data_IF_466911428929
#
_entry.id   IF_466911428929
#
_cell.length_a   1.000
_cell.length_b   1.000
_cell.length_c   1.000
_cell.angle_alpha   90.00
_cell.angle_beta   90.00
_cell.angle_gamma   90.00
#
_symmetry.space_group_name_H-M   'P 1'
#
loop_
_entity.id
_entity.type
_entity.pdbx_description
1 polymer ?
#
# COMPACT_ATOMS: atom_id res chain seq x y z
N UNK A 1 84.46 15.75 -61.37
CA UNK A 1 83.60 17.20 -62.24
C UNK A 1 82.30 16.42 -62.65
N UNK A 2 81.81 15.42 -63.51
CA UNK A 2 81.61 14.44 -63.53
C UNK A 2 80.39 13.54 -62.57
N UNK A 3 81.43 12.64 -61.48
CA UNK A 3 80.74 12.02 -60.19
C UNK A 3 79.62 12.73 -60.08
N UNK A 4 79.90 14.16 -59.35
CA UNK A 4 79.61 14.92 -58.50
C UNK A 4 78.29 15.63 -59.03
N UNK A 5 78.28 15.67 -60.84
CA UNK A 5 76.80 15.95 -61.57
C UNK A 5 75.93 14.46 -61.29
N UNK A 6 76.47 13.68 -61.38
CA UNK A 6 75.34 12.43 -61.29
C UNK A 6 74.90 12.24 -59.75
N UNK A 7 75.65 12.28 -58.83
CA UNK A 7 75.47 12.64 -57.66
C UNK A 7 74.57 13.43 -57.36
N UNK A 8 74.42 14.89 -57.70
CA UNK A 8 73.38 15.77 -57.69
C UNK A 8 72.05 15.47 -58.47
N UNK A 9 72.26 14.82 -59.78
CA UNK A 9 70.82 14.17 -60.33
C UNK A 9 70.37 13.09 -59.91
N UNK A 10 71.16 12.19 -59.59
CA UNK A 10 70.35 11.29 -58.39
C UNK A 10 69.83 11.92 -57.12
N UNK A 11 69.94 12.57 -56.41
CA UNK A 11 69.70 13.54 -55.33
C UNK A 11 68.36 14.21 -55.61
N UNK A 12 68.16 15.20 -57.24
CA UNK A 12 67.30 15.64 -57.55
C UNK A 12 65.99 14.30 -57.44
N UNK A 13 65.95 13.71 -58.54
CA UNK A 13 65.46 12.24 -58.80
C UNK A 13 64.83 12.05 -57.32
N UNK A 14 65.54 11.52 -56.24
CA UNK A 14 65.16 10.99 -55.07
C UNK A 14 64.17 12.01 -54.40
N UNK A 15 64.51 13.08 -54.07
CA UNK A 15 63.58 14.24 -53.22
C UNK A 15 62.29 14.28 -54.28
N UNK A 16 62.78 14.84 -55.85
CA UNK A 16 61.71 14.70 -56.54
C UNK A 16 60.06 13.79 -55.91
N UNK A 17 60.85 12.41 -56.18
CA UNK A 17 60.07 11.30 -55.60
C UNK A 17 59.04 10.91 -54.60
N UNK A 18 60.07 11.52 -52.68
CA UNK A 18 59.97 11.66 -52.01
C UNK A 18 58.62 12.79 -51.60
N UNK A 19 58.72 14.15 -52.81
CA UNK A 19 57.77 15.16 -52.36
C UNK A 19 56.43 14.78 -52.90
N UNK A 20 56.74 14.01 -54.10
CA UNK A 20 55.22 13.36 -54.47
C UNK A 20 54.76 12.82 -53.46
N UNK A 21 55.25 11.84 -52.96
CA UNK A 21 55.13 10.71 -52.01
C UNK A 21 54.40 11.46 -51.09
N UNK A 22 54.87 12.14 -50.05
CA UNK A 22 54.48 13.08 -49.39
C UNK A 22 53.59 14.02 -49.55
N UNK A 23 52.73 14.32 -50.57
CA UNK A 23 51.57 14.74 -51.36
C UNK A 23 50.78 13.82 -51.24
N UNK A 24 50.91 13.20 -51.28
CA UNK A 24 49.99 12.27 -51.86
C UNK A 24 49.61 11.24 -50.16
N UNK A 25 50.78 11.19 -49.59
CA UNK A 25 50.37 10.85 -47.97
C UNK A 25 49.20 12.15 -47.40
N UNK A 26 49.82 13.51 -47.34
CA UNK A 26 49.02 13.98 -47.13
C UNK A 26 47.08 14.12 -47.45
N UNK A 27 47.26 13.92 -49.02
CA UNK A 27 46.09 14.03 -49.23
C UNK A 27 44.78 12.68 -48.38
N UNK A 28 45.88 11.74 -48.48
CA UNK A 28 45.38 10.68 -47.34
C UNK A 28 45.31 10.85 -46.20
N UNK A 29 45.72 11.58 -45.38
CA UNK A 29 45.64 11.97 -44.04
C UNK A 29 44.23 12.60 -43.98
N UNK A 30 44.35 13.82 -44.64
CA UNK A 30 43.35 14.82 -45.14
C UNK A 30 41.82 13.79 -45.35
N UNK A 31 41.70 12.78 -46.12
CA UNK A 31 40.70 12.11 -46.44
C UNK A 31 40.17 11.24 -45.34
N UNK A 32 40.93 10.80 -44.49
CA UNK A 32 41.01 9.50 -43.29
C UNK A 32 40.40 11.00 -42.09
N UNK A 33 41.06 12.07 -42.42
CA UNK A 33 40.38 12.85 -40.70
C UNK A 33 38.77 12.86 -40.79
N UNK A 34 38.37 13.60 -42.54
CA UNK A 34 37.05 13.89 -42.66
C UNK A 34 36.07 12.90 -42.37
N UNK A 35 36.76 11.28 -43.02
CA UNK A 35 35.91 9.91 -42.55
C UNK A 35 35.61 9.91 -40.96
N UNK A 36 36.68 10.30 -40.55
CA UNK A 36 36.63 10.06 -39.02
C UNK A 36 36.13 11.18 -38.16
N UNK A 37 36.14 12.11 -38.90
CA UNK A 37 34.75 13.45 -38.25
C UNK A 37 33.51 12.94 -38.32
N UNK A 38 33.28 12.27 -39.74
CA UNK A 38 31.93 11.56 -40.06
C UNK A 38 31.56 10.77 -39.13
N UNK A 39 32.58 9.65 -39.01
CA UNK A 39 31.97 8.39 -37.94
C UNK A 39 31.81 9.29 -36.68
N UNK A 40 33.19 9.78 -36.19
CA UNK A 40 32.16 10.62 -34.80
C UNK A 40 31.18 11.06 -34.92
N UNK A 41 30.58 11.91 -35.81
CA UNK A 41 29.36 12.67 -36.12
C UNK A 41 28.28 11.38 -36.10
N UNK A 42 28.24 10.44 -36.62
CA UNK A 42 27.70 9.40 -36.34
C UNK A 42 27.12 8.45 -35.15
N UNK A 43 28.40 8.71 -34.65
CA UNK A 43 28.34 7.71 -33.20
C UNK A 43 27.93 8.44 -32.11
N UNK A 44 28.20 9.60 -31.99
CA UNK A 44 27.68 10.87 -31.04
C UNK A 44 25.90 10.86 -31.66
N UNK A 45 25.54 10.87 -32.31
CA UNK A 45 24.12 10.50 -33.43
C UNK A 45 23.19 9.61 -32.19
N UNK A 46 24.03 8.09 -32.97
CA UNK A 46 23.84 6.79 -32.42
C UNK A 46 23.96 6.63 -30.98
N UNK A 47 25.11 7.18 -29.72
CA UNK A 47 24.45 7.12 -28.85
C UNK A 47 23.19 8.53 -27.84
N UNK A 48 23.15 9.59 -28.77
CA UNK A 48 21.93 10.09 -28.20
C UNK A 48 20.60 9.53 -28.19
N UNK A 49 20.68 8.58 -29.22
CA UNK A 49 19.42 7.60 -29.93
C UNK A 49 19.06 6.38 -28.86
N UNK A 50 20.38 6.18 -28.46
CA UNK A 50 20.46 5.25 -27.57
C UNK A 50 19.83 5.65 -26.45
N UNK A 51 20.24 6.55 -25.86
CA UNK A 51 19.96 7.26 -24.46
C UNK A 51 18.73 7.58 -24.44
N UNK A 52 18.06 8.26 -25.65
CA UNK A 52 16.22 8.60 -25.85
C UNK A 52 15.80 7.07 -25.46
N UNK A 53 16.12 6.04 -26.09
CA UNK A 53 15.24 4.81 -26.26
C UNK A 53 15.45 4.09 -25.10
N UNK A 54 16.55 3.76 -24.13
CA UNK A 54 16.80 3.92 -22.58
C UNK A 54 15.70 4.62 -21.68
N UNK A 55 15.70 6.01 -21.73
CA UNK A 55 14.65 6.57 -21.11
C UNK A 55 13.28 6.36 -21.08
N UNK A 56 12.80 6.29 -23.17
CA UNK A 56 11.55 5.59 -22.84
C UNK A 56 11.03 3.81 -22.11
N UNK A 57 12.55 3.66 -22.59
CA UNK A 57 11.98 2.35 -22.23
C UNK A 57 11.56 2.00 -20.49
N UNK A 58 12.42 3.11 -20.28
CA UNK A 58 12.45 3.30 -18.65
C UNK A 58 11.17 3.58 -17.91
N UNK A 59 10.65 4.34 -18.94
CA UNK A 59 9.11 5.76 -18.81
C UNK A 59 8.13 3.72 -18.79
N UNK A 60 8.12 3.07 -19.92
CA UNK A 60 7.47 1.98 -20.13
C UNK A 60 7.12 0.82 -18.86
N UNK A 61 8.28 0.38 -18.65
CA UNK A 61 8.90 -0.76 -17.39
C UNK A 61 8.48 0.12 -16.36
N UNK A 62 8.45 1.44 -16.08
CA UNK A 62 7.76 2.02 -14.16
C UNK A 62 5.75 2.02 -14.82
N UNK A 63 5.58 2.01 -15.71
CA UNK A 63 3.96 2.25 -15.78
C UNK A 63 3.61 0.62 -16.08
N UNK A 64 4.42 -0.56 -16.48
CA UNK A 64 3.85 -1.68 -16.41
C UNK A 64 4.11 -2.18 -15.09
N UNK A 65 5.13 -1.63 -14.03
CA UNK A 65 5.27 -1.97 -12.48
C UNK A 65 3.90 -1.68 -11.99
N UNK A 66 3.41 -0.82 -12.05
CA UNK A 66 2.57 -0.19 -11.19
C UNK A 66 0.96 -0.96 -12.01
N UNK A 67 1.16 -1.07 -13.29
CA UNK A 67 -0.02 -1.77 -13.88
C UNK A 67 -0.04 -2.82 -12.88
N UNK A 68 1.05 -3.95 -13.02
CA UNK A 68 1.47 -4.88 -12.07
C UNK A 68 1.05 -4.94 -10.68
N UNK A 69 1.04 -3.94 -10.03
CA UNK A 69 0.47 -3.85 -8.90
C UNK A 69 -0.94 -3.64 -8.55
N UNK A 70 -1.46 -2.87 -9.48
CA UNK A 70 -2.91 -2.66 -9.45
C UNK A 70 -3.57 -4.35 -9.50
N UNK A 71 -3.37 -4.87 -10.73
CA UNK A 71 -3.58 -6.35 -11.27
C UNK A 71 -3.46 -7.00 -9.72
N UNK A 72 -2.48 -7.29 -8.98
CA UNK A 72 -2.69 -8.14 -8.18
C UNK A 72 -3.24 -7.44 -6.91
N UNK A 73 -3.66 -5.96 -6.70
CA UNK A 73 -4.68 -5.75 -5.73
C UNK A 73 -5.91 -6.14 -6.13
N UNK A 74 -6.08 -6.11 -7.52
CA UNK A 74 -7.68 -6.35 -8.04
C UNK A 74 -7.99 -7.78 -7.95
N UNK A 75 -6.99 -8.98 -7.89
CA UNK A 75 -6.98 -10.34 -7.86
C UNK A 75 -7.34 -10.69 -6.42
N UNK A 76 -6.76 -9.87 -5.39
CA UNK A 76 -6.89 -10.38 -4.18
C UNK A 76 -8.43 -9.83 -3.81
N UNK A 77 -8.78 -9.05 -4.23
CA UNK A 77 -10.46 -8.61 -4.38
C UNK A 77 -11.13 -9.27 -4.78
N UNK A 78 -10.85 -9.97 -5.71
CA UNK A 78 -11.34 -10.88 -6.56
C UNK A 78 -11.56 -12.54 -5.65
N UNK A 79 -10.73 -12.50 -5.17
CA UNK A 79 -10.12 -13.93 -4.36
C UNK A 79 -11.47 -13.64 -3.41
N UNK A 80 -11.36 -12.43 -2.66
CA UNK A 80 -12.21 -12.38 -1.29
C UNK A 80 -13.75 -12.42 -1.85
N UNK A 81 -14.20 -11.36 -2.79
CA UNK A 81 -15.36 -11.64 -3.35
C UNK A 81 -16.03 -12.74 -3.60
N UNK A 82 -15.40 -13.83 -4.40
CA UNK A 82 -15.64 -15.25 -4.25
C UNK A 82 -15.84 -15.78 -3.36
N UNK A 83 -15.16 -15.61 -2.18
CA UNK A 83 -15.22 -16.37 -0.75
C UNK A 83 -16.61 -16.30 -0.54
N UNK A 84 -17.04 -14.80 -0.51
CA UNK A 84 -17.48 -14.18 0.31
C UNK A 84 -18.93 -15.02 -0.31
N UNK A 85 -19.16 -14.90 -2.08
CA UNK A 85 -20.13 -15.18 -2.76
C UNK A 85 -20.54 -16.91 -2.21
N UNK A 86 -19.32 -17.37 -2.47
CA UNK A 86 -19.68 -18.98 -2.28
C UNK A 86 -19.70 -19.14 -1.06
N UNK A 87 -19.62 -18.63 0.16
CA UNK A 87 -20.36 -18.53 1.86
C UNK A 87 -21.90 -18.47 1.51
N UNK A 88 -22.14 -17.34 0.69
CA UNK A 88 -23.22 -16.41 1.19
C UNK A 88 -24.48 -17.76 0.26
N UNK A 89 -24.10 -18.18 -1.03
CA UNK A 89 -24.63 -18.89 -1.78
C UNK A 89 -25.12 -20.00 -1.03
N UNK A 90 -24.20 -21.25 -0.35
CA UNK A 90 -24.64 -22.25 -0.02
C UNK A 90 -25.16 -21.44 1.41
N UNK A 91 -25.13 -21.04 2.43
CA UNK A 91 -25.87 -20.93 3.34
C UNK A 91 -27.20 -20.31 3.43
N UNK A 92 -27.89 -19.58 2.37
CA UNK A 92 -29.02 -19.21 2.03
C UNK A 92 -29.82 -20.34 1.11
N UNK A 93 -29.36 -20.75 0.24
CA UNK A 93 -30.11 -21.82 -0.49
C UNK A 93 -30.18 -23.15 0.51
N UNK A 94 -29.25 -23.69 0.81
CA UNK A 94 -29.75 -24.97 1.74
C UNK A 94 -30.16 -24.49 2.83
N UNK A 95 -30.65 -23.75 3.48
CA UNK A 95 -31.33 -22.80 4.59
C UNK A 95 -32.75 -22.91 4.19
N UNK A 96 -32.81 -22.13 3.02
CA UNK A 96 -33.99 -22.21 2.06
C UNK A 96 -34.66 -23.63 1.60
N UNK A 97 -33.61 -24.55 1.30
CA UNK A 97 -34.59 -26.04 1.01
C UNK A 97 -34.85 -26.76 2.36
N UNK A 98 -33.91 -26.73 3.29
CA UNK A 98 -34.31 -27.01 4.81
C UNK A 98 -35.50 -26.48 5.27
N UNK A 99 -35.98 -25.18 5.15
CA UNK A 99 -36.87 -24.60 5.85
C UNK A 99 -38.38 -24.67 4.68
N UNK A 100 -37.95 -25.27 4.09
CA UNK A 100 -39.36 -25.67 2.97
C UNK A 100 -39.44 -26.84 2.68
N UNK A 101 -38.51 -27.90 3.43
CA UNK A 101 -38.38 -29.43 3.93
C UNK A 101 -39.28 -29.77 4.88
N UNK A 102 -38.76 -28.63 5.87
CA UNK A 102 -39.34 -28.42 6.90
C UNK A 102 -41.30 -28.54 6.91
N UNK A 103 -41.18 -27.22 6.58
CA UNK A 103 -42.83 -26.77 6.25
C UNK A 103 -43.55 -27.85 5.51
N UNK A 104 -42.68 -28.77 4.71
CA UNK A 104 -43.35 -29.77 3.78
C UNK A 104 -43.08 -30.63 4.23
N UNK A 105 -43.28 -31.26 5.37
CA UNK A 105 -42.97 -32.70 6.01
C UNK A 105 -41.85 -33.62 5.33
N UNK A 106 -40.79 -33.28 4.51
CA UNK A 106 -40.69 -34.15 3.14
C UNK A 106 -39.13 -34.21 3.71
N UNK A 107 -38.28 -35.37 3.37
CA UNK A 107 -36.67 -35.86 4.02
C UNK A 107 -36.00 -35.02 2.91
N UNK A 108 -35.06 -34.04 2.99
CA UNK A 108 -33.73 -33.67 2.12
C UNK A 108 -32.61 -34.85 1.93
N UNK A 109 -33.04 -35.66 1.36
CA UNK A 109 -31.74 -37.14 0.80
C UNK A 109 -30.40 -36.74 0.68
N UNK A 110 -30.41 -35.34 -0.53
CA UNK A 110 -29.13 -34.87 -1.24
C UNK A 110 -28.20 -33.90 -0.35
N UNK A 111 -28.59 -33.56 1.10
CA UNK A 111 -27.98 -32.58 1.71
C UNK A 111 -27.38 -33.37 2.84
N UNK A 112 -25.88 -33.16 2.75
CA UNK A 112 -25.26 -33.62 3.86
C UNK A 112 -25.78 -33.44 5.17
N UNK A 113 -25.76 -33.93 6.90
CA UNK A 113 -26.38 -33.62 7.68
C UNK A 113 -24.95 -32.59 7.91
N UNK A 114 -25.66 -31.48 8.79
CA UNK A 114 -24.95 -30.13 9.08
C UNK A 114 -24.34 -30.63 10.12
N UNK A 115 -23.04 -30.61 9.79
CA UNK A 115 -21.74 -30.56 10.93
C UNK A 115 -22.24 -29.05 11.30
N UNK A 116 -22.91 -29.24 12.59
CA UNK A 116 -23.38 -27.93 13.23
C UNK A 116 -21.87 -27.13 14.00
N UNK A 117 -21.00 -27.17 12.97
CA UNK A 117 -19.26 -26.49 13.19
C UNK A 117 -19.49 -24.72 13.47
N UNK A 118 -20.80 -24.92 12.84
CA UNK A 118 -20.65 -23.23 12.58
C UNK A 118 -21.95 -22.99 13.75
N UNK A 119 -22.88 -23.60 14.26
CA UNK A 119 -24.29 -23.89 14.83
C UNK A 119 -23.72 -23.55 16.19
N UNK A 120 -22.42 -24.02 17.18
CA UNK A 120 -21.88 -23.97 18.26
C UNK A 120 -21.85 -22.35 18.42
N UNK A 121 -20.91 -21.69 17.26
CA UNK A 121 -21.00 -20.14 17.72
C UNK A 121 -22.07 -19.59 17.54
N UNK A 122 -23.10 -19.73 16.71
CA UNK A 122 -24.63 -18.99 16.76
C UNK A 122 -25.04 -18.99 18.58
N UNK A 123 -25.03 -20.05 18.54
CA UNK A 123 -25.49 -20.33 20.01
C UNK A 123 -24.70 -19.98 21.13
N UNK A 124 -23.42 -20.40 21.03
CA UNK A 124 -22.57 -19.54 22.01
C UNK A 124 -22.53 -17.76 22.00
N UNK A 125 -22.35 -17.28 20.88
CA UNK A 125 -22.37 -16.03 20.83
C UNK A 125 -23.86 -15.42 21.24
N UNK A 126 -24.66 -16.18 20.78
CA UNK A 126 -26.18 -15.35 21.23
C UNK A 126 -26.18 -15.16 22.85
N UNK A 127 -25.92 -16.66 23.76
CA UNK A 127 -25.26 -16.73 25.18
C UNK A 127 -24.53 -15.43 25.25
N UNK A 128 -23.75 -15.47 25.01
CA UNK A 128 -22.82 -13.85 24.89
C UNK A 128 -23.46 -12.78 25.08
N UNK A 129 -24.56 -12.53 23.92
CA UNK A 129 -25.01 -11.53 23.55
C UNK A 129 -26.19 -11.06 24.27
N UNK A 130 -26.80 -12.37 24.93
CA UNK A 130 -27.61 -11.72 26.13
C UNK A 130 -27.27 -11.76 27.44
N UNK A 131 -25.61 -12.12 27.76
CA UNK A 131 -25.08 -11.92 29.42
C UNK A 131 -24.71 -10.96 28.61
N UNK A 132 -24.37 -10.67 28.07
CA UNK A 132 -23.90 -8.97 28.32
C UNK A 132 -24.49 -7.92 27.93
N UNK A 133 -25.73 -8.46 27.32
CA UNK A 133 -27.42 -7.17 27.00
C UNK A 133 -28.00 -7.39 28.69
N UNK A 134 -27.99 -8.77 29.83
CA UNK A 134 -28.16 -8.28 31.16
C UNK A 134 -27.49 -7.43 31.49
N UNK A 135 -25.50 -7.59 31.78
CA UNK A 135 -25.06 -6.75 32.55
C UNK A 135 -25.00 -5.74 32.39
N UNK A 136 -25.28 -4.99 31.00
CA UNK A 136 -25.70 -3.93 30.40
C UNK A 136 -26.85 -3.16 31.07
N UNK A 137 -28.03 -3.86 31.63
CA UNK A 137 -29.33 -3.12 32.23
C UNK A 137 -28.55 -3.46 33.55
N UNK A 138 -28.18 -4.23 34.07
CA UNK A 138 -27.67 -4.30 35.71
C UNK A 138 -27.05 -3.13 36.00
N UNK A 139 -25.82 -2.55 35.29
CA UNK A 139 -25.38 -1.52 35.34
C UNK A 139 -25.69 -0.19 34.80
N UNK A 140 -26.67 -0.07 33.89
CA UNK A 140 -27.67 0.91 33.75
C UNK A 140 -29.07 1.57 35.04
N UNK A 141 -29.23 0.17 35.32
CA UNK A 141 -30.15 0.04 36.50
C UNK A 141 -29.28 0.86 37.87
N UNK A 142 -27.88 0.55 38.20
CA UNK A 142 -27.43 1.03 39.18
C UNK A 142 -26.65 2.08 39.05
N UNK A 143 -26.62 2.44 37.68
CA UNK A 143 -26.65 4.31 37.35
C UNK A 143 -27.67 4.92 37.12
N UNK A 144 -28.57 4.53 37.14
CA UNK A 144 -29.86 5.53 37.49
C UNK A 144 -30.32 5.56 39.21
N UNK A 145 -29.54 5.15 39.97
CA UNK A 145 -30.02 5.15 41.12
C UNK A 145 -28.89 6.63 41.72
N UNK A 146 -29.77 7.47 41.70
CA UNK A 146 -28.64 8.48 42.89
C UNK A 146 -28.08 8.38 43.71
N UNK A 147 -26.98 8.76 44.02
CA UNK A 147 -25.86 9.04 45.15
C UNK A 147 -26.52 10.29 45.79
N UNK A 148 -26.66 9.73 47.18
CA UNK A 148 -27.08 10.76 48.02
C UNK A 148 -25.87 11.76 48.75
N UNK A 149 -26.17 12.72 48.82
CA UNK A 149 -25.00 13.29 49.55
C UNK A 149 -25.55 14.67 50.45
N UNK A 150 -24.44 15.20 51.20
CA UNK A 150 -25.24 15.99 52.24
C UNK A 150 -25.72 17.72 51.50
N UNK A 151 -26.38 18.44 51.74
CA UNK A 151 -26.66 19.54 51.09
C UNK A 151 -25.53 20.34 51.72
N UNK A 152 -24.47 21.52 51.32
CA UNK A 152 -23.77 22.47 51.34
C UNK A 152 -24.41 23.90 51.93
N UNK A 153 -24.63 24.00 53.33
CA UNK A 153 -25.06 25.18 53.31
C UNK A 153 -24.00 26.41 54.20
N UNK A 154 -23.37 26.45 54.11
CA UNK A 154 -22.30 27.31 54.25
C UNK A 154 -21.85 27.45 55.39
N UNK A 155 -20.61 27.96 55.29
CA UNK A 155 -19.66 27.31 56.53
C UNK A 155 -19.40 28.83 57.57
N UNK A 156 -19.09 28.20 58.83
CA UNK A 156 -19.14 29.31 59.81
C UNK A 156 -17.63 29.33 60.58
N UNK A 157 -17.15 28.08 59.99
CA UNK A 157 -15.94 27.66 61.18
C UNK A 157 -14.60 26.38 60.12
N UNK A 158 -13.50 27.13 60.27
CA UNK A 158 -12.23 26.23 59.30
C UNK A 158 -12.64 25.04 59.14
N UNK A 159 -13.25 24.33 60.08
CA UNK A 159 -13.24 22.97 59.90
C UNK A 159 -14.50 22.42 59.05
N UNK A 160 -15.38 23.00 59.45
CA UNK A 160 -16.60 23.30 58.43
C UNK A 160 -16.04 23.36 57.07
N UNK A 161 -15.83 24.60 56.43
CA UNK A 161 -15.12 24.98 55.13
C UNK A 161 -14.64 23.48 55.02
N UNK A 162 -13.14 22.76 55.52
CA UNK A 162 -12.76 21.91 55.28
C UNK A 162 -13.88 20.64 54.96
N UNK A 163 -14.85 20.52 55.50
CA UNK A 163 -16.18 19.42 55.09
C UNK A 163 -16.82 19.70 53.89
N UNK A 164 -17.10 20.96 53.71
CA UNK A 164 -17.94 21.01 52.45
C UNK A 164 -17.29 21.32 51.12
N UNK A 165 -15.79 21.31 51.35
CA UNK A 165 -14.94 21.23 50.39
C UNK A 165 -14.79 19.53 50.22
N UNK A 166 -14.55 18.85 50.86
CA UNK A 166 -14.43 17.28 50.85
C UNK A 166 -16.02 16.98 50.40
N UNK A 167 -16.73 17.44 50.73
CA UNK A 167 -18.37 17.10 50.00
C UNK A 167 -18.40 17.35 48.24
N UNK A 168 -17.75 19.14 48.29
CA UNK A 168 -17.82 18.86 46.78
C UNK A 168 -16.79 17.88 45.71
N UNK A 169 -15.77 17.75 46.53
CA UNK A 169 -14.76 16.87 46.11
C UNK A 169 -15.60 15.90 45.51
N UNK A 170 -16.32 14.81 46.51
CA UNK A 170 -17.01 13.89 46.31
C UNK A 170 -17.88 13.87 45.42
N UNK A 171 -18.95 15.26 46.32
CA UNK A 171 -19.62 15.02 44.11
C UNK A 171 -19.05 14.84 42.75
N UNK A 172 -18.21 16.29 42.94
CA UNK A 172 -17.15 15.61 41.64
C UNK A 172 -17.07 14.30 41.12
N UNK A 173 -16.09 13.55 42.36
CA UNK A 173 -15.58 12.35 41.74
C UNK A 173 -16.84 11.47 41.59
N UNK A 174 -18.19 11.57 42.06
CA UNK A 174 -19.05 10.75 41.81
C UNK A 174 -19.45 10.71 40.74
N UNK A 175 -19.80 12.42 39.91
CA UNK A 175 -19.69 12.62 38.45
C UNK A 175 -18.66 11.73 37.66
N UNK A 176 -17.89 11.93 37.93
CA UNK A 176 -16.70 11.96 37.34
C UNK A 176 -16.78 10.29 36.74
N UNK A 177 -17.25 9.26 38.00
CA UNK A 177 -17.24 8.28 37.74
C UNK A 177 -18.49 7.69 37.21
N UNK A 178 -19.32 8.85 36.78
CA UNK A 178 -20.44 8.25 35.80
C UNK A 178 -21.89 8.23 36.88
N UNK A 179 -22.08 8.44 38.01
CA UNK A 179 -22.83 8.39 38.56
C UNK A 179 -23.62 9.74 38.54
N UNK A 180 -25.49 9.41 38.72
CA UNK A 180 -25.64 10.93 39.41
C UNK A 180 -25.88 10.61 40.79
N UNK A 181 -25.94 11.95 41.12
CA UNK A 181 -25.56 12.57 42.51
C UNK A 181 -26.92 13.54 42.86
N UNK A 182 -27.68 13.46 43.73
CA UNK A 182 -28.88 14.31 44.40
C UNK A 182 -28.31 14.29 45.55
N UNK A 183 -29.03 15.48 46.29
CA UNK A 183 -29.07 16.63 47.84
C UNK A 183 -29.74 16.01 48.44
N UNK A 184 -29.18 15.19 49.88
CA UNK A 184 -30.56 14.61 50.81
C UNK A 184 -31.05 15.76 51.86
#
# INVERSE_FOLDING_TARGET
>A
MKLRDQENEDIALTVGKLRVELEAAKKRLAELEKGHQEAAKQINSWRRLAKQNIAERGKDISELESARQRIAEQSAIVATAEKLVRCKGRYHSELNYRALAKLFDVVTPDLPPLEHENVHYADAAEVEITALRQRIQELEAKLSKPVLLPKTNGYWTEQEKAYEEAITLAKRQVRLAGFNVEEM
#
